data_IF_425336365515
#
_entry.id   IF_425336365515
#
_cell.length_a   1.000
_cell.length_b   1.000
_cell.length_c   1.000
_cell.angle_alpha   90.00
_cell.angle_beta   90.00
_cell.angle_gamma   90.00
#
_symmetry.space_group_name_H-M   'P 1'
#
loop_
_entity.id
_entity.type
_entity.pdbx_description
1 polymer ?
#
# COMPACT_ATOMS: atom_id res chain seq x y z
N UNK A 1 -34.32 3.49 31.92
CA UNK A 1 -32.92 2.68 31.83
C UNK A 1 -32.63 2.62 30.33
N UNK A 2 -31.75 3.42 30.07
CA UNK A 2 -31.00 3.29 28.44
C UNK A 2 -30.22 2.56 28.52
N UNK A 3 -30.71 1.44 27.72
CA UNK A 3 -29.46 0.48 27.33
C UNK A 3 -28.52 1.26 26.30
N UNK A 4 -27.40 1.37 26.64
CA UNK A 4 -26.34 1.89 26.04
C UNK A 4 -25.73 0.85 25.17
N UNK A 5 -25.95 1.06 24.14
CA UNK A 5 -25.63 -0.20 22.79
C UNK A 5 -24.27 -0.22 22.54
N UNK A 6 -23.15 -0.38 23.61
CA UNK A 6 -21.93 -0.37 23.13
C UNK A 6 -21.71 -1.18 22.07
N UNK A 7 -21.82 -0.45 20.33
CA UNK A 7 -21.35 -0.90 19.58
C UNK A 7 -19.93 -1.56 19.47
N UNK A 8 -19.76 -2.87 19.57
CA UNK A 8 -18.87 -3.39 19.52
C UNK A 8 -18.05 -2.76 18.07
N UNK A 9 -16.75 -2.33 18.08
CA UNK A 9 -15.79 -2.09 16.63
C UNK A 9 -16.06 -3.52 16.17
N UNK A 10 -16.03 -3.81 14.63
CA UNK A 10 -15.50 -4.42 14.11
C UNK A 10 -13.95 -5.22 14.67
N UNK A 11 -13.50 -6.02 15.04
CA UNK A 11 -12.20 -6.85 14.93
C UNK A 11 -11.32 -6.86 13.48
N UNK A 12 -10.26 -7.12 13.59
CA UNK A 12 -9.57 -7.41 12.19
C UNK A 12 -9.82 -8.20 11.72
N UNK A 13 -9.92 -8.40 10.13
CA UNK A 13 -10.29 -10.03 9.56
C UNK A 13 -9.16 -9.77 8.41
N UNK A 14 -8.64 -11.31 8.82
CA UNK A 14 -7.80 -11.59 7.60
C UNK A 14 -7.49 -12.52 7.04
N UNK A 15 -6.37 -12.95 5.86
CA UNK A 15 -6.41 -14.38 5.21
C UNK A 15 -4.70 -14.46 5.80
N UNK A 16 -3.99 -15.42 5.98
CA UNK A 16 -2.73 -15.46 5.71
C UNK A 16 -2.92 -16.61 4.49
N UNK A 17 -1.82 -15.83 4.03
CA UNK A 17 -0.76 -15.57 2.37
C UNK A 17 0.00 -16.42 2.61
N UNK A 18 1.34 -16.54 3.52
CA UNK A 18 2.06 -17.19 3.06
C UNK A 18 2.83 -17.22 4.74
N UNK A 19 3.45 -18.37 4.68
CA UNK A 19 4.19 -18.52 6.60
C UNK A 19 5.08 -19.36 5.90
N UNK A 20 6.37 -19.10 7.14
CA UNK A 20 7.49 -19.57 7.56
C UNK A 20 7.76 -19.72 9.01
N UNK A 21 7.40 -20.82 9.62
CA UNK A 21 7.81 -21.00 11.09
C UNK A 21 6.82 -19.80 11.45
N UNK A 22 7.29 -19.27 12.52
CA UNK A 22 6.97 -17.96 13.43
C UNK A 22 6.67 -16.66 12.63
N UNK A 23 6.95 -16.70 11.45
CA UNK A 23 6.61 -15.91 10.26
C UNK A 23 5.54 -15.88 9.56
N UNK A 24 4.42 -14.68 9.68
CA UNK A 24 3.32 -14.92 8.93
C UNK A 24 2.98 -13.55 7.79
N UNK A 25 2.58 -13.89 6.32
CA UNK A 25 2.14 -12.65 5.89
C UNK A 25 0.95 -13.12 5.98
N UNK A 26 -0.10 -11.75 5.96
CA UNK A 26 -1.68 -11.71 5.80
C UNK A 26 -1.78 -10.40 5.13
N UNK A 27 -3.03 -10.92 4.66
CA UNK A 27 -4.01 -9.59 3.83
C UNK A 27 -4.93 -9.62 4.71
N UNK A 28 -5.12 -8.05 4.73
CA UNK A 28 -6.26 -7.67 6.07
C UNK A 28 -7.30 -7.39 4.99
N UNK A 29 -8.73 -8.29 5.13
CA UNK A 29 -10.21 -7.95 4.46
C UNK A 29 -10.59 -6.73 5.30
N UNK A 30 -10.24 -6.57 6.73
CA UNK A 30 -10.38 -5.18 7.39
C UNK A 30 -9.42 -4.85 8.43
N UNK A 31 -9.47 -4.15 8.77
CA UNK A 31 -8.32 -3.61 10.03
C UNK A 31 -9.36 -2.83 10.92
N UNK A 32 -9.55 -3.48 12.22
CA UNK A 32 -10.39 -3.10 13.58
C UNK A 32 -9.76 -2.62 14.11
N UNK A 33 -10.08 -1.74 15.08
CA UNK A 33 -9.56 -0.93 16.08
C UNK A 33 -8.28 -1.69 17.12
N UNK A 34 -8.58 -3.20 16.51
CA UNK A 34 -7.50 -3.90 17.56
C UNK A 34 -5.70 -4.17 17.00
N UNK A 35 -5.68 -3.40 15.84
CA UNK A 35 -4.84 -3.70 15.04
C UNK A 35 -3.74 -1.77 15.00
N UNK A 36 -5.16 -1.06 15.23
CA UNK A 36 -4.86 0.50 14.91
C UNK A 36 -3.54 0.45 15.72
N UNK A 37 -3.66 0.41 17.23
CA UNK A 37 -1.99 0.79 18.19
C UNK A 37 -1.07 0.52 17.15
N UNK A 38 -0.83 -0.77 17.27
CA UNK A 38 0.41 -1.49 16.56
C UNK A 38 1.20 -1.21 15.21
N UNK A 39 0.18 -0.95 14.67
CA UNK A 39 0.43 0.14 13.14
C UNK A 39 0.70 1.39 12.89
N UNK A 40 -0.04 1.97 14.12
CA UNK A 40 0.34 3.40 14.28
C UNK A 40 2.08 3.51 14.73
N UNK A 41 2.32 2.59 15.76
CA UNK A 41 3.60 2.46 16.48
C UNK A 41 4.13 1.72 15.42
N UNK A 42 4.36 0.85 14.59
CA UNK A 42 5.50 1.00 13.32
C UNK A 42 5.24 1.98 12.07
N UNK A 43 4.62 2.63 12.42
CA UNK A 43 4.47 3.77 11.20
C UNK A 43 5.80 4.99 11.54
N UNK A 44 5.55 5.12 12.75
CA UNK A 44 6.47 6.15 13.42
C UNK A 44 7.96 6.23 12.45
N UNK A 45 8.53 4.62 12.66
CA UNK A 45 9.74 4.54 11.43
C UNK A 45 9.93 5.02 10.17
N UNK A 46 8.49 5.38 9.69
CA UNK A 46 8.84 6.23 8.35
C UNK A 46 8.83 7.60 8.31
N UNK A 47 8.32 8.47 9.60
CA UNK A 47 8.69 9.58 9.44
C UNK A 47 9.82 10.37 9.20
N UNK A 48 10.81 9.46 9.83
CA UNK A 48 12.30 10.45 9.87
C UNK A 48 12.33 10.33 8.50
N UNK A 49 11.63 9.32 7.40
CA UNK A 49 12.41 9.56 5.76
C UNK A 49 11.36 10.40 5.30
N UNK A 50 9.97 9.96 5.72
CA UNK A 50 8.99 10.28 4.67
C UNK A 50 8.23 11.58 5.23
N UNK A 51 9.04 12.31 6.29
CA UNK A 51 8.31 13.28 6.82
C UNK A 51 6.94 12.76 7.77
N UNK A 52 6.12 13.64 9.14
CA UNK A 52 5.27 13.62 9.88
C UNK A 52 3.87 13.27 9.30
N UNK A 53 3.95 13.38 8.04
CA UNK A 53 2.41 12.71 7.23
C UNK A 53 2.43 11.15 7.02
N UNK A 54 3.90 10.98 7.27
CA UNK A 54 4.02 8.86 6.62
C UNK A 54 3.04 8.71 8.01
N UNK A 55 3.27 9.18 9.41
CA UNK A 55 2.50 8.63 10.63
C UNK A 55 1.36 8.40 10.40
N UNK A 56 0.96 6.94 10.83
CA UNK A 56 -0.28 6.85 10.27
C UNK A 56 -1.04 6.92 11.73
N UNK A 57 -2.82 7.23 11.77
CA UNK A 57 -3.48 7.99 12.70
C UNK A 57 -5.28 6.76 12.20
N UNK A 58 -5.68 6.70 12.92
CA UNK A 58 -7.30 6.09 13.20
C UNK A 58 -7.83 6.29 11.49
N UNK A 59 -7.98 7.57 11.29
CA UNK A 59 -8.62 8.54 10.00
C UNK A 59 -7.94 7.98 8.94
N UNK A 60 -6.69 7.65 9.18
CA UNK A 60 -5.58 7.23 7.22
C UNK A 60 -5.83 5.54 7.49
N UNK A 61 -5.75 5.13 8.36
CA UNK A 61 -6.09 3.37 8.66
C UNK A 61 -7.24 3.08 7.84
N UNK A 62 -8.25 4.02 7.74
CA UNK A 62 -9.61 3.55 7.64
C UNK A 62 -10.01 4.12 6.18
N UNK A 63 -9.59 5.02 6.15
CA UNK A 63 -8.86 5.92 4.64
C UNK A 63 -8.38 5.08 3.59
N UNK A 64 -7.19 4.26 4.21
CA UNK A 64 -6.52 3.70 2.89
C UNK A 64 -6.39 1.62 3.55
N UNK A 65 -6.58 1.20 4.43
CA UNK A 65 -6.46 -0.11 5.01
C UNK A 65 -7.51 -0.52 4.31
N UNK A 66 -9.06 0.24 4.63
CA UNK A 66 -10.04 -0.35 4.68
C UNK A 66 -10.97 0.14 3.29
N UNK A 67 -10.04 0.92 2.30
CA UNK A 67 -10.66 1.45 1.08
C UNK A 67 -10.59 0.18 0.23
N UNK A 68 -11.71 -0.02 -0.45
CA UNK A 68 -12.11 -0.93 -1.37
C UNK A 68 -11.20 -1.00 -2.69
N UNK A 69 -10.34 -2.15 -3.11
CA UNK A 69 -9.34 -2.40 -4.30
C UNK A 69 -7.94 -2.15 -3.88
N UNK A 70 -7.67 -1.87 -2.36
CA UNK A 70 -6.52 -1.69 -1.45
C UNK A 70 -5.98 -3.12 -1.19
N UNK A 71 -5.04 -3.17 -1.57
CA UNK A 71 -3.79 -4.54 -0.92
C UNK A 71 -3.24 -3.73 0.29
N UNK A 72 -4.12 -4.53 1.85
CA UNK A 72 -3.01 -4.32 2.72
C UNK A 72 -2.30 -5.43 3.07
N UNK A 73 -1.20 -5.81 3.20
CA UNK A 73 -0.48 -6.74 3.54
C UNK A 73 -0.20 -6.58 4.74
N UNK A 74 -0.18 -7.38 5.90
CA UNK A 74 0.61 -7.41 7.37
C UNK A 74 2.21 -8.55 7.39
N UNK A 75 2.69 -8.18 7.69
CA UNK A 75 4.03 -9.41 8.12
C UNK A 75 3.71 -9.62 9.57
N UNK A 76 3.34 -10.61 10.65
CA UNK A 76 3.71 -10.91 11.79
C UNK A 76 4.82 -12.27 12.30
N UNK A 77 5.12 -11.79 13.23
CA UNK A 77 6.31 -12.76 14.02
C UNK A 77 5.87 -13.14 15.90
N UNK A 78 5.70 -14.55 15.90
CA UNK A 78 4.96 -14.83 16.69
C UNK A 78 3.38 -14.27 17.29
N UNK A 79 2.85 -14.15 16.25
CA UNK A 79 1.31 -13.12 16.69
C UNK A 79 1.73 -11.58 16.51
N UNK A 80 2.75 -10.84 16.96
CA UNK A 80 2.85 -9.41 17.07
C UNK A 80 2.95 -8.80 15.46
N UNK A 81 2.82 -7.76 14.96
CA UNK A 81 2.56 -7.38 13.91
C UNK A 81 4.23 -6.56 14.11
N UNK A 82 4.99 -6.66 13.01
CA UNK A 82 6.36 -6.72 12.84
C UNK A 82 6.49 -5.43 11.48
N UNK A 83 5.59 -5.60 10.53
CA UNK A 83 5.67 -4.22 9.33
C UNK A 83 4.22 -4.64 8.51
N UNK A 84 4.32 -3.76 7.57
CA UNK A 84 3.22 -3.72 6.88
C UNK A 84 3.39 -3.12 5.39
N UNK A 85 2.72 -3.48 4.54
CA UNK A 85 3.04 -2.69 3.21
C UNK A 85 1.57 -3.04 2.56
N UNK A 86 0.87 -1.49 1.96
CA UNK A 86 -0.05 -1.35 1.24
C UNK A 86 0.04 -0.68 0.11
N UNK A 87 -0.90 -1.08 -0.44
CA UNK A 87 -0.99 -0.60 -2.25
C UNK A 87 -2.50 -0.16 -1.96
N UNK A 88 -2.80 1.02 -2.56
CA UNK A 88 -4.35 1.88 -2.72
C UNK A 88 -4.14 2.08 -4.14
N UNK A 89 -5.70 1.97 -5.08
CA UNK A 89 -5.75 2.66 -5.98
C UNK A 89 -5.61 3.80 -6.42
N UNK A 90 -4.60 4.30 -7.36
CA UNK A 90 -3.95 5.72 -7.38
C UNK A 90 -5.39 6.80 -7.27
N UNK A 91 -6.37 6.44 -7.64
CA UNK A 91 -7.58 7.38 -7.48
C UNK A 91 -8.29 7.85 -6.47
N UNK A 92 -7.45 6.91 -5.21
CA UNK A 92 -7.55 7.13 -3.71
C UNK A 92 -7.04 8.69 -3.32
N UNK A 93 -5.64 8.78 -3.67
CA UNK A 93 -5.14 10.09 -4.07
C UNK A 93 -5.37 11.32 -4.68
N UNK A 94 -6.43 11.40 -5.12
CA UNK A 94 -7.00 12.48 -5.81
C UNK A 94 -7.20 13.95 -5.40
N UNK A 95 -6.76 14.10 -4.00
CA UNK A 95 -6.35 15.04 -3.86
C UNK A 95 -4.92 15.46 -4.00
N UNK A 96 -4.02 14.23 -4.23
CA UNK A 96 -2.29 15.26 -4.55
C UNK A 96 -2.46 15.14 -6.16
N UNK A 97 -1.78 16.63 -6.33
CA UNK A 97 -1.81 16.82 -7.97
C UNK A 97 -0.95 16.13 -8.55
N UNK A 98 0.44 15.78 -7.71
CA UNK A 98 1.22 14.28 -8.59
C UNK A 98 0.09 13.22 -9.31
N UNK A 99 -0.66 12.78 -8.37
CA UNK A 99 -1.39 11.28 -8.27
C UNK A 99 -2.52 12.04 -9.61
N UNK A 100 -3.21 13.07 -9.84
CA UNK A 100 -3.82 13.27 -10.94
C UNK A 100 -3.59 13.81 -12.21
N UNK A 101 -1.59 14.25 -12.12
CA UNK A 101 -1.16 14.44 -13.35
C UNK A 101 -0.61 13.33 -13.93
N UNK A 102 -0.68 11.76 -13.28
CA UNK A 102 -0.13 10.45 -13.70
C UNK A 102 -1.06 10.37 -14.92
N UNK A 103 -0.27 9.93 -16.09
CA UNK A 103 -1.23 9.42 -17.32
C UNK A 103 -2.53 7.93 -16.80
N UNK A 104 -2.28 7.31 -15.73
CA UNK A 104 -2.52 6.10 -15.40
C UNK A 104 -4.14 6.45 -14.17
N UNK A 105 -4.19 8.12 -14.38
CA UNK A 105 -5.06 8.11 -13.20
C UNK A 105 -6.38 8.78 -13.89
N UNK A 106 -7.29 7.78 -13.37
CA UNK A 106 -8.93 7.39 -13.58
C UNK A 106 -8.95 6.34 -14.91
N UNK A 107 -7.93 5.32 -14.79
CA UNK A 107 -7.43 4.29 -15.83
C UNK A 107 -8.46 2.91 -14.34
N UNK A 108 -8.14 2.85 -13.20
CA UNK A 108 -8.00 2.13 -12.29
C UNK A 108 -7.50 0.87 -12.20
N UNK A 109 -5.96 1.11 -13.11
CA UNK A 109 -5.18 -0.12 -13.66
C UNK A 109 -4.02 0.25 -12.56
N UNK A 110 -3.37 1.13 -11.65
CA UNK A 110 -2.45 1.48 -11.15
C UNK A 110 -2.55 1.24 -9.50
N UNK A 111 -1.93 0.58 -8.51
CA UNK A 111 -1.98 0.75 -7.66
C UNK A 111 -0.69 1.91 -6.99
N UNK A 112 -0.84 2.65 -5.95
CA UNK A 112 0.28 3.36 -5.11
C UNK A 112 0.87 2.48 -4.48
N UNK A 113 2.14 2.54 -3.79
CA UNK A 113 2.10 1.82 -2.60
C UNK A 113 2.93 3.17 -1.95
N UNK A 114 1.46 3.30 -1.20
CA UNK A 114 1.78 4.17 0.11
C UNK A 114 2.43 4.31 1.43
N UNK A 115 2.46 2.83 1.39
CA UNK A 115 3.52 2.63 2.76
C UNK A 115 3.93 1.49 2.83
N UNK A 116 5.48 1.12 3.29
CA UNK A 116 5.89 -0.30 3.50
C UNK A 116 7.23 -0.32 4.64
N UNK A 117 7.32 -1.13 5.34
CA UNK A 117 8.40 -0.84 6.93
C UNK A 117 7.54 -2.33 7.14
N UNK A 118 9.28 -2.72 7.95
CA UNK A 118 9.05 -3.46 8.66
C UNK A 118 10.28 -3.01 9.97
N UNK A 119 9.87 -3.12 11.21
CA UNK A 119 11.05 -3.13 12.16
C UNK A 119 12.45 -2.79 12.20
N UNK A 120 13.06 -1.98 12.84
CA UNK A 120 14.51 -2.29 12.34
C UNK A 120 15.01 -3.58 13.26
N UNK A 121 14.18 -4.45 14.16
CA UNK A 121 15.01 -5.29 15.10
C UNK A 121 14.57 -6.49 14.02
N UNK A 122 13.63 -6.46 12.94
CA UNK A 122 13.79 -7.69 12.49
C UNK A 122 14.67 -7.74 11.20
N UNK A 123 15.15 -6.53 10.41
CA UNK A 123 16.34 -6.34 9.78
C UNK A 123 17.38 -7.71 9.50
N UNK A 124 17.55 -8.04 8.07
CA UNK A 124 18.04 -8.93 8.00
C UNK A 124 17.90 -10.71 7.67
N UNK A 125 16.62 -10.85 8.54
CA UNK A 125 15.49 -12.05 8.44
C UNK A 125 14.88 -12.15 6.93
N UNK A 126 15.04 -11.28 6.15
CA UNK A 126 14.57 -11.05 4.56
C UNK A 126 13.18 -11.01 4.84
N UNK A 127 12.41 -10.64 5.98
CA UNK A 127 10.74 -10.34 5.71
C UNK A 127 10.48 -9.53 5.15
N UNK A 128 11.11 -8.23 5.29
CA UNK A 128 10.60 -7.12 3.91
C UNK A 128 10.85 -7.75 2.10
N UNK A 129 11.26 -8.41 2.10
CA UNK A 129 11.96 -8.78 0.57
C UNK A 129 10.52 -9.91 0.42
N UNK A 130 10.40 -11.08 1.58
CA UNK A 130 9.18 -11.83 1.43
C UNK A 130 7.79 -11.13 1.14
N UNK A 131 7.59 -10.12 2.05
CA UNK A 131 6.41 -8.92 2.13
C UNK A 131 6.56 -8.37 0.61
N UNK A 132 7.25 -7.62 0.48
CA UNK A 132 7.07 -7.22 -0.99
C UNK A 132 7.35 -7.93 -2.18
N UNK A 133 7.19 -9.13 -2.33
CA UNK A 133 7.48 -10.34 -3.47
C UNK A 133 6.00 -10.85 -3.03
N UNK A 134 5.18 -11.22 -2.20
CA UNK A 134 3.96 -11.38 -1.86
C UNK A 134 3.37 -10.25 -2.03
N UNK A 135 2.89 -9.27 -1.66
CA UNK A 135 2.37 -7.92 -2.48
C UNK A 135 2.80 -7.87 -3.99
N UNK A 136 3.71 -8.30 -4.59
CA UNK A 136 4.25 -8.15 -5.98
C UNK A 136 3.06 -8.96 -6.51
N UNK A 137 2.95 -10.09 -6.15
CA UNK A 137 2.70 -11.33 -6.79
C UNK A 137 1.16 -11.25 -6.40
N UNK A 138 0.33 -11.08 -5.69
CA UNK A 138 -1.00 -10.37 -5.11
C UNK A 138 -1.49 -9.46 -6.24
N UNK A 139 -0.81 -8.29 -6.92
CA UNK A 139 -1.29 -7.35 -7.70
C UNK A 139 -1.21 -7.92 -8.73
N UNK A 140 -0.36 -8.58 -9.60
CA UNK A 140 -0.19 -9.14 -10.69
C UNK A 140 -1.43 -10.24 -11.17
N UNK A 141 -2.26 -11.15 -10.02
CA UNK A 141 -3.34 -11.71 -10.04
C UNK A 141 -4.47 -10.73 -10.25
N UNK A 142 -4.62 -9.31 -9.77
CA UNK A 142 -5.81 -8.54 -10.33
C UNK A 142 -5.53 -8.35 -11.37
N UNK A 143 -6.53 -8.77 -12.38
CA UNK A 143 -6.27 -8.40 -13.92
C UNK A 143 -6.54 -7.08 -14.71
N UNK A 144 -7.31 -6.33 -13.78
CA UNK A 144 -6.92 -4.79 -13.80
C UNK A 144 -6.08 -4.02 -13.57
N UNK A 145 -5.37 -4.39 -12.54
CA UNK A 145 -3.79 -3.88 -11.88
C UNK A 145 -2.83 -4.12 -13.06
N UNK A 146 -2.22 -3.12 -13.90
CA UNK A 146 -0.93 -2.78 -14.83
C UNK A 146 0.57 -2.61 -13.92
N UNK A 147 0.37 -1.56 -13.22
CA UNK A 147 0.93 -0.95 -12.98
C UNK A 147 1.22 -0.56 -11.18
N UNK A 148 2.46 -0.55 -10.50
CA UNK A 148 2.49 0.02 -8.87
C UNK A 148 3.52 0.74 -9.27
N UNK A 149 3.29 1.83 -8.51
CA UNK A 149 3.71 3.66 -8.33
C UNK A 149 4.07 3.36 -6.97
N UNK A 150 4.85 4.75 -6.63
CA UNK A 150 5.43 4.76 -5.66
C UNK A 150 6.44 6.12 -5.77
N UNK A 151 6.79 6.54 -4.11
CA UNK A 151 7.52 7.60 -4.14
C UNK A 151 9.03 6.76 -3.00
N UNK A 152 10.00 7.01 -3.54
CA UNK A 152 11.08 6.64 -2.85
C UNK A 152 12.40 7.30 -2.83
N UNK A 153 12.66 7.80 -1.56
CA UNK A 153 13.87 8.06 -1.54
C UNK A 153 14.97 8.35 -2.77
N UNK A 154 15.65 9.23 -3.54
CA UNK A 154 16.39 9.09 -4.51
C UNK A 154 17.56 8.15 -4.43
N UNK A 155 17.96 7.09 -5.37
CA UNK A 155 18.60 6.26 -5.71
C UNK A 155 18.46 4.64 -4.71
N UNK A 156 17.23 4.78 -4.45
CA UNK A 156 16.53 3.63 -4.11
C UNK A 156 15.85 2.65 -5.16
N UNK A 157 15.00 3.58 -5.81
CA UNK A 157 14.60 2.31 -7.24
C UNK A 157 16.05 2.06 -7.97
N UNK A 158 16.84 1.96 -8.20
CA UNK A 158 18.07 1.42 -8.63
C UNK A 158 18.26 -0.18 -8.09
N UNK A 159 17.61 -0.60 -6.52
CA UNK A 159 18.05 -1.56 -5.89
C UNK A 159 16.32 -2.43 -6.94
N UNK A 160 15.37 -1.85 -7.15
CA UNK A 160 14.49 -2.74 -7.87
C UNK A 160 14.64 -3.54 -8.75
N UNK A 161 14.05 -4.78 -9.01
CA UNK A 161 14.45 -5.25 -10.14
C UNK A 161 12.62 -5.41 -10.99
N UNK A 162 13.07 -5.87 -12.35
CA UNK A 162 11.88 -5.71 -12.85
C UNK A 162 11.56 -4.52 -13.94
N UNK A 163 10.66 -3.79 -14.72
CA UNK A 163 10.95 -2.81 -15.30
C UNK A 163 10.38 -1.72 -14.64
N UNK A 164 11.57 -1.34 -14.22
CA UNK A 164 11.16 0.49 -13.80
C UNK A 164 11.28 1.40 -14.01
N UNK A 165 10.65 2.24 -14.57
CA UNK A 165 10.52 3.54 -14.63
C UNK A 165 10.41 5.00 -13.82
N UNK A 166 11.59 5.74 -13.68
CA UNK A 166 11.43 7.39 -12.77
C UNK A 166 10.58 8.02 -13.92
N UNK A 167 9.38 8.70 -13.01
CA UNK A 167 8.47 9.59 -13.74
C UNK A 167 8.66 10.67 -13.32
N UNK A 168 9.22 11.18 -12.36
CA UNK A 168 9.10 11.76 -11.87
C UNK A 168 10.33 12.48 -11.35
N UNK A 169 11.04 13.86 -10.53
CA UNK A 169 12.11 13.71 -8.98
C UNK A 169 11.66 15.15 -8.86
N UNK A 170 10.88 15.01 -7.30
CA UNK A 170 10.41 15.97 -6.44
C UNK A 170 11.61 16.12 -5.64
N UNK A 171 12.13 17.56 -5.50
CA UNK A 171 12.94 17.52 -4.22
C UNK A 171 12.10 18.50 -3.42
N UNK A 172 12.66 18.07 -2.31
CA UNK A 172 11.86 18.73 -0.37
C UNK A 172 10.47 17.87 -0.21
N UNK A 173 10.78 16.62 -1.19
CA UNK A 173 9.22 16.12 -0.64
C UNK A 173 8.75 16.15 0.85
N UNK A 174 7.56 16.83 1.11
CA UNK A 174 7.26 16.62 2.26
C UNK A 174 7.74 17.39 3.36
N UNK A 175 8.61 18.48 2.83
CA UNK A 175 8.87 19.58 3.86
C UNK A 175 10.53 18.45 4.40
N UNK A 176 10.72 17.47 4.35
CA UNK A 176 12.15 16.95 4.62
C UNK A 176 13.36 17.35 4.00
N UNK A 177 13.45 18.19 3.38
CA UNK A 177 14.82 18.55 3.03
C UNK A 177 15.11 17.25 1.62
N UNK A 178 14.67 16.15 1.50
CA UNK A 178 15.02 15.01 0.56
C UNK A 178 14.60 15.11 -0.81
N UNK A 179 15.20 14.77 -1.57
CA UNK A 179 14.75 14.28 -3.02
C UNK A 179 14.15 13.15 -3.22
N UNK A 180 12.87 12.51 -3.64
CA UNK A 180 12.59 11.61 -3.82
C UNK A 180 12.19 11.02 -5.29
N UNK A 181 11.39 9.80 -5.89
CA UNK A 181 11.75 9.56 -7.47
C UNK A 181 10.29 9.44 -7.12
N UNK A 182 9.67 9.29 -8.28
CA UNK A 182 7.79 8.82 -8.59
C UNK A 182 8.41 8.00 -9.27
N UNK A 183 8.18 6.29 -8.93
CA UNK A 183 8.59 5.55 -9.88
C UNK A 183 7.43 5.27 -10.19
N UNK A 184 7.47 4.16 -11.61
CA UNK A 184 6.10 3.28 -12.20
C UNK A 184 6.92 1.72 -12.02
N UNK A 185 6.66 1.05 -11.69
CA UNK A 185 7.05 -0.73 -12.18
C UNK A 185 5.60 -1.04 -13.17
N UNK A 186 5.97 -1.46 -14.28
CA UNK A 186 5.41 -2.21 -15.28
C UNK A 186 4.96 -3.94 -14.64
N UNK A 187 4.17 -4.37 -14.13
CA UNK A 187 3.85 -5.84 -13.48
C UNK A 187 4.20 -6.68 -14.49
N UNK A 188 3.52 -6.99 -15.60
CA UNK A 188 4.08 -7.71 -16.47
C UNK A 188 3.60 -7.30 -18.09
N UNK A 189 5.17 -7.18 -18.57
CA UNK A 189 5.36 -6.22 -19.78
C UNK A 189 4.87 -6.94 -20.59
N UNK A 190 5.00 -8.45 -20.56
CA UNK A 190 4.51 -9.05 -22.00
C UNK A 190 2.91 -9.53 -22.30
N UNK A 191 1.99 -8.84 -21.18
CA UNK A 191 0.58 -8.79 -21.28
C UNK A 191 0.33 -7.88 -21.95
N UNK A 192 -0.49 -8.75 -23.11
CA UNK A 192 -0.77 -7.87 -24.18
C UNK A 192 -2.89 -7.63 -23.69
N UNK A 193 -2.77 -6.58 -23.02
CA UNK A 193 -3.57 -5.81 -22.57
C UNK A 193 -4.93 -5.41 -23.65
N UNK A 194 -5.85 -6.53 -23.93
CA UNK A 194 -7.31 -5.80 -24.57
C UNK A 194 -7.64 -4.50 -24.21
N UNK A 195 -7.96 -3.37 -25.15
CA UNK A 195 -8.75 -2.10 -25.09
C UNK A 195 -9.84 -2.24 -23.95
N UNK A 196 -10.06 -1.37 -23.34
CA UNK A 196 -11.14 -1.38 -22.73
C UNK A 196 -12.32 -0.94 -23.20
N UNK A 197 -13.37 -2.06 -23.19
CA UNK A 197 -14.58 -1.54 -24.16
C UNK A 197 -15.23 -0.63 -23.38
N UNK A 198 -15.52 0.76 -23.38
CA UNK A 198 -16.45 1.80 -22.81
C UNK A 198 -17.44 1.20 -21.90
N UNK A 199 -17.57 1.36 -21.18
CA UNK A 199 -18.30 1.17 -19.71
C UNK A 199 -19.76 0.83 -20.20
N UNK A 200 -20.22 0.12 -20.22
CA UNK A 200 -22.33 0.17 -20.33
C UNK A 200 -22.75 1.26 -20.24
N UNK A 201 -23.62 1.72 -21.24
CA UNK A 201 -24.24 2.76 -21.46
C UNK A 201 -25.50 2.80 -20.09
N UNK A 202 -25.22 3.18 -19.08
CA UNK A 202 -26.32 3.29 -18.21
C UNK A 202 -27.28 4.36 -18.74
N UNK A 203 -28.41 4.08 -19.26
CA UNK A 203 -29.55 4.33 -20.09
C UNK A 203 -29.98 4.84 -18.42
N UNK A 204 -30.07 6.59 -17.77
CA UNK A 204 -30.90 6.53 -17.18
C UNK A 204 -32.52 6.42 -17.97
N UNK A 205 -33.56 6.17 -17.18
CA UNK A 205 -34.79 5.56 -17.37
C UNK A 205 -35.64 6.83 -16.06
#
# INVERSE_FOLDING_TARGET
>A
MEETLFQHEPESSTQVIASSGPFQIELMDYVGANDYTPLIHISEALVEEYGPAAKLTPNTIQTYFNKEGSLPFIARHQGDIIGYIIGVPLETLSRESWARLDINFGKINTLYTYAFVVQKKYKGNGYAKMLKRVYLNWAKKQEHIHYITGHVKQGVSFQFTGDIRIIDRIENWQETGKTFEYYRRELDPDRIYAPRTDPPNITRV
#
